data_IF_195039863443
#
_entry.id   IF_195039863443
#
_cell.length_a   1.000
_cell.length_b   1.000
_cell.length_c   1.000
_cell.angle_alpha   90.00
_cell.angle_beta   90.00
_cell.angle_gamma   90.00
#
_symmetry.space_group_name_H-M   'P 1'
#
loop_
_entity.id
_entity.type
_entity.pdbx_description
1 polymer ?
#
# COMPACT_ATOMS: atom_id res chain seq x y z
N UNK A 1 -20.87 19.83 13.19
CA UNK A 1 -19.75 19.09 13.05
C UNK A 1 -20.75 18.45 11.72
N UNK A 2 -20.29 18.67 10.85
CA UNK A 2 -21.08 18.24 9.41
C UNK A 2 -20.90 16.70 9.33
N UNK A 3 -21.11 15.45 9.54
CA UNK A 3 -21.28 14.22 9.50
C UNK A 3 -21.35 13.59 8.00
N UNK A 4 -20.51 14.44 7.31
CA UNK A 4 -20.56 14.23 5.59
C UNK A 4 -20.30 12.87 5.83
N UNK A 5 -20.74 11.54 5.61
CA UNK A 5 -20.65 10.22 4.69
C UNK A 5 -19.37 10.31 3.70
N UNK A 6 -17.99 9.73 4.15
CA UNK A 6 -17.58 9.27 2.61
C UNK A 6 -17.92 8.89 1.80
N UNK A 7 -17.48 8.89 0.48
CA UNK A 7 -18.17 8.75 -0.35
C UNK A 7 -18.09 7.06 -1.10
N UNK A 8 -18.95 6.71 -2.08
CA UNK A 8 -18.86 5.10 -1.60
C UNK A 8 -17.26 5.01 -2.67
N UNK A 9 -16.78 3.88 -2.34
CA UNK A 9 -15.30 3.39 -2.68
C UNK A 9 -15.50 3.01 -4.02
N UNK A 10 -16.90 2.67 -4.65
CA UNK A 10 -17.26 1.75 -5.98
C UNK A 10 -16.72 3.05 -7.14
N UNK A 11 -16.04 2.57 -8.05
CA UNK A 11 -15.89 3.71 -9.20
C UNK A 11 -14.80 4.88 -8.87
N UNK A 12 -14.24 4.96 -7.77
CA UNK A 12 -12.92 5.60 -7.40
C UNK A 12 -11.64 5.09 -8.20
N UNK A 13 -11.44 6.62 -8.86
CA UNK A 13 -9.59 6.56 -8.89
C UNK A 13 -8.82 5.89 -8.43
N UNK A 14 -8.33 5.26 -8.22
CA UNK A 14 -7.50 4.53 -6.99
C UNK A 14 -5.92 4.44 -7.72
N UNK A 15 -4.83 4.85 -7.00
CA UNK A 15 -3.41 5.12 -7.22
C UNK A 15 -3.04 3.80 -6.33
N UNK A 16 -1.89 3.07 -7.34
CA UNK A 16 -1.12 2.01 -6.57
C UNK A 16 0.58 2.51 -6.60
N UNK A 17 1.06 3.06 -6.42
CA UNK A 17 2.38 3.25 -6.33
C UNK A 17 3.50 2.73 -5.74
N UNK A 18 4.65 2.96 -6.15
CA UNK A 18 5.92 1.89 -6.62
C UNK A 18 6.23 0.88 -6.81
N UNK A 19 6.92 -0.08 -6.58
CA UNK A 19 6.94 -1.41 -7.38
C UNK A 19 7.13 -2.52 -6.58
N UNK A 20 7.16 -2.41 -5.12
CA UNK A 20 6.68 -3.85 -4.47
C UNK A 20 6.01 -4.76 -4.68
N UNK A 21 6.01 -5.89 -4.12
CA UNK A 21 5.44 -7.13 -4.48
C UNK A 21 3.43 -7.05 -4.26
N UNK A 22 3.53 -5.83 -3.07
CA UNK A 22 2.00 -5.72 -2.49
C UNK A 22 1.67 -5.18 -3.67
N UNK A 23 1.96 -4.14 -4.19
CA UNK A 23 1.56 -2.82 -5.61
C UNK A 23 0.72 -3.87 -6.46
N UNK A 24 1.51 -5.08 -6.72
CA UNK A 24 1.52 -5.65 -8.23
C UNK A 24 0.00 -6.86 -7.39
N UNK A 25 -0.18 -7.14 -5.82
CA UNK A 25 -1.26 -8.09 -5.66
C UNK A 25 -2.82 -7.16 -5.43
N UNK A 26 -2.21 -6.21 -5.04
CA UNK A 26 -3.28 -5.11 -4.72
C UNK A 26 -3.88 -4.48 -6.35
N UNK A 27 -3.29 -4.47 -6.91
CA UNK A 27 -3.47 -3.78 -8.31
C UNK A 27 -4.29 -5.04 -9.19
N UNK A 28 -4.01 -5.77 -9.00
CA UNK A 28 -4.72 -6.92 -9.73
C UNK A 28 -5.99 -7.29 -9.05
N UNK A 29 -5.70 -7.67 -7.40
CA UNK A 29 -7.28 -7.42 -6.86
C UNK A 29 -8.54 -6.39 -7.83
N UNK A 30 -8.06 -5.27 -7.50
CA UNK A 30 -8.58 -3.64 -8.12
C UNK A 30 -9.09 -4.30 -9.34
N UNK A 31 -8.30 -4.78 -10.12
CA UNK A 31 -8.71 -5.21 -11.73
C UNK A 31 -9.88 -6.03 -11.63
N UNK A 32 -9.48 -7.62 -10.79
CA UNK A 32 -10.70 -8.11 -10.70
C UNK A 32 -11.54 -7.84 -10.57
N UNK A 33 -11.79 -6.73 -9.95
CA UNK A 33 -12.96 -6.27 -9.41
C UNK A 33 -13.63 -5.47 -9.59
N UNK A 34 -13.02 -5.33 -11.32
CA UNK A 34 -13.61 -4.46 -12.17
C UNK A 34 -13.20 -2.45 -11.87
N UNK A 35 -12.46 -2.08 -11.35
CA UNK A 35 -11.36 -1.09 -11.21
C UNK A 35 -10.40 -0.45 -12.05
N UNK A 36 -10.29 0.86 -12.31
CA UNK A 36 -9.38 1.20 -12.99
C UNK A 36 -8.76 1.92 -12.20
N UNK A 37 -7.00 1.30 -12.28
CA UNK A 37 -5.77 1.45 -11.64
C UNK A 37 -4.80 2.34 -12.17
N UNK A 38 -4.23 3.14 -11.61
CA UNK A 38 -2.37 4.43 -11.85
C UNK A 38 -1.61 3.53 -11.69
N UNK A 39 -1.04 3.01 -12.05
CA UNK A 39 0.47 2.36 -11.07
C UNK A 39 1.23 3.66 -11.38
N UNK A 40 1.59 4.24 -10.43
CA UNK A 40 2.58 5.58 -10.20
C UNK A 40 4.39 5.18 -9.77
N UNK A 41 5.11 5.15 -10.60
CA UNK A 41 6.57 4.58 -10.28
C UNK A 41 7.51 5.97 -10.62
N UNK A 42 8.15 5.58 -9.82
CA UNK A 42 9.37 6.63 -9.41
C UNK A 42 10.25 6.46 -10.28
N UNK A 43 10.80 7.39 -11.34
CA UNK A 43 12.14 6.86 -11.63
C UNK A 43 13.27 6.28 -11.22
N UNK A 44 13.02 6.88 -9.99
CA UNK A 44 14.85 6.50 -9.17
C UNK A 44 13.91 4.79 -8.71
N UNK A 45 13.13 4.27 -8.27
CA UNK A 45 12.58 3.02 -8.01
C UNK A 45 13.35 2.10 -9.00
N UNK A 46 14.18 1.82 -9.08
CA UNK A 46 14.60 0.34 -9.53
C UNK A 46 13.25 -1.03 -9.93
N UNK A 47 13.46 -1.13 -10.97
CA UNK A 47 12.24 -2.10 -11.28
C UNK A 47 12.94 -3.41 -10.44
N UNK A 48 11.97 -4.15 -9.57
CA UNK A 48 12.50 -5.05 -9.19
C UNK A 48 12.87 -6.51 -10.22
N UNK A 49 13.96 -6.53 -10.40
CA UNK A 49 14.48 -7.74 -11.24
C UNK A 49 13.15 -8.67 -11.02
N UNK A 50 12.31 -8.60 -12.28
CA UNK A 50 10.72 -9.61 -11.83
C UNK A 50 11.19 -11.19 -10.82
N UNK A 51 10.57 -11.02 -10.11
CA UNK A 51 10.98 -11.85 -9.00
C UNK A 51 10.19 -13.04 -10.52
N UNK A 52 11.43 -14.43 -10.53
CA UNK A 52 11.34 -15.41 -11.24
C UNK A 52 9.33 -16.17 -10.55
N UNK A 53 9.26 -15.91 -9.55
CA UNK A 53 7.78 -16.51 -9.08
C UNK A 53 6.46 -15.36 -8.85
N UNK A 54 6.79 -14.31 -9.86
CA UNK A 54 5.36 -13.75 -10.15
C UNK A 54 4.27 -14.74 -10.20
N UNK A 55 2.81 -14.81 -9.96
CA UNK A 55 2.03 -16.08 -9.88
C UNK A 55 2.07 -16.03 -11.01
N UNK A 56 2.05 -16.61 -11.94
CA UNK A 56 1.45 -16.63 -13.81
C UNK A 56 -0.40 -16.04 -13.80
N UNK A 57 -1.09 -16.26 -12.87
CA UNK A 57 -2.65 -15.66 -12.91
C UNK A 57 -2.55 -14.13 -12.54
N UNK A 58 -1.21 -13.84 -11.67
CA UNK A 58 -1.32 -12.21 -11.07
C UNK A 58 -0.67 -11.77 -12.24
N UNK A 59 0.37 -12.09 -13.26
CA UNK A 59 0.62 -11.18 -14.37
C UNK A 59 -0.01 -11.28 -15.65
N UNK A 60 -1.30 -12.50 -15.78
CA UNK A 60 -1.42 -12.36 -16.68
C UNK A 60 -3.03 -11.46 -16.58
N UNK A 61 -3.44 -11.06 -15.20
CA UNK A 61 -4.27 -10.20 -15.13
C UNK A 61 -3.73 -8.83 -14.79
N UNK A 62 -2.75 -8.34 -14.99
CA UNK A 62 -2.16 -7.22 -15.12
C UNK A 62 -2.26 -6.79 -16.61
N UNK A 63 -1.55 -8.11 -17.20
CA UNK A 63 -1.46 -8.05 -18.58
C UNK A 63 -2.62 -7.38 -19.11
N UNK A 64 -3.83 -8.35 -18.88
CA UNK A 64 -5.39 -7.82 -19.35
C UNK A 64 -5.83 -6.52 -19.12
N UNK A 65 -5.50 -6.39 -17.68
CA UNK A 65 -5.86 -4.53 -17.36
C UNK A 65 -4.92 -3.81 -18.26
N UNK A 66 -4.16 -3.87 -18.51
CA UNK A 66 -3.54 -2.90 -19.35
C UNK A 66 -3.77 -3.17 -20.91
N UNK A 67 -4.08 -4.41 -21.16
CA UNK A 67 -4.60 -4.79 -22.39
C UNK A 67 -6.13 -3.76 -23.07
N UNK A 68 -6.70 -3.69 -21.50
CA UNK A 68 -8.27 -3.19 -21.46
C UNK A 68 -7.94 -1.76 -21.21
N UNK A 69 -7.36 -0.99 -20.97
CA UNK A 69 -6.58 0.21 -20.84
C UNK A 69 -7.06 0.83 -19.57
N UNK A 70 -7.33 -0.65 -18.31
CA UNK A 70 -8.34 -0.26 -17.06
C UNK A 70 -6.32 -0.14 -16.32
N UNK A 71 -5.31 -0.27 -16.67
CA UNK A 71 -4.31 -0.16 -15.85
C UNK A 71 -3.51 0.19 -16.43
N UNK A 72 -3.02 1.76 -16.08
CA UNK A 72 -1.95 2.23 -16.57
C UNK A 72 -0.98 2.79 -15.64
N UNK A 73 0.57 2.31 -16.27
CA UNK A 73 1.41 2.83 -15.50
C UNK A 73 2.41 4.13 -15.88
N UNK A 74 2.56 5.11 -15.57
CA UNK A 74 3.13 6.03 -15.42
C UNK A 74 4.22 6.28 -14.58
N UNK A 75 4.88 7.53 -14.53
CA UNK A 75 6.15 9.01 -13.99
C UNK A 75 4.83 10.14 -13.52
N UNK A 76 4.16 9.90 -14.39
CA UNK A 76 4.17 11.41 -14.17
C UNK A 76 2.22 11.12 -12.91
N UNK A 77 2.99 12.00 -12.21
CA UNK A 77 1.93 12.12 -10.89
C UNK A 77 0.55 13.22 -11.63
N UNK A 78 0.26 13.72 -12.61
CA UNK A 78 -0.37 13.93 -12.78
C UNK A 78 -1.87 13.38 -13.70
N UNK A 79 -1.06 11.95 -13.74
CA UNK A 79 -2.01 10.88 -13.94
C UNK A 79 -2.79 9.78 -12.86
N UNK A 80 -2.52 11.00 -11.60
CA UNK A 80 -3.52 10.54 -10.23
C UNK A 80 -4.57 11.31 -10.41
N UNK A 81 -4.52 12.45 -10.67
CA UNK A 81 -5.26 13.55 -9.91
C UNK A 81 -6.68 12.98 -10.39
N UNK A 82 -7.58 13.50 -8.98
CA UNK A 82 -8.72 13.09 -8.46
C UNK A 82 -8.83 12.16 -7.79
N UNK A 83 -7.70 11.26 -7.49
CA UNK A 83 -7.64 9.85 -7.35
C UNK A 83 -8.44 10.17 -5.57
N UNK A 84 -9.15 9.13 -4.51
CA UNK A 84 -10.02 8.79 -3.44
C UNK A 84 -9.15 8.35 -2.34
N UNK A 85 -8.30 6.93 -3.34
CA UNK A 85 -7.40 5.79 -3.07
C UNK A 85 -6.22 5.59 -3.34
N UNK A 86 -4.95 6.45 -2.46
CA UNK A 86 -3.53 5.99 -2.71
C UNK A 86 -3.43 4.77 -1.98
N UNK A 87 -2.30 3.69 -2.66
CA UNK A 87 -1.51 2.91 -1.80
C UNK A 87 -0.10 3.19 -2.10
N UNK A 88 0.37 3.71 -0.94
CA UNK A 88 2.13 3.84 -1.82
C UNK A 88 2.77 2.42 -0.92
N UNK A 89 3.65 2.19 -1.62
CA UNK A 89 4.19 0.97 -1.10
C UNK A 89 5.94 1.61 -1.09
N UNK A 90 6.64 0.77 -0.13
CA UNK A 90 8.18 1.27 -0.01
C UNK A 90 8.79 0.24 -0.20
N UNK A 91 10.07 -0.23 -1.11
CA UNK A 91 10.68 -1.12 -1.15
C UNK A 91 11.51 -1.01 -0.28
N UNK A 92 12.48 -2.37 0.17
CA UNK A 92 13.65 -1.77 1.29
C UNK A 92 14.25 -0.35 1.05
N UNK A 93 14.67 -0.27 2.29
CA UNK A 93 15.83 0.78 2.03
C UNK A 93 16.79 0.89 1.09
N UNK A 94 16.66 1.54 0.22
CA UNK A 94 17.57 1.93 -1.06
C UNK A 94 18.71 2.58 -0.49
N UNK A 95 18.80 3.49 0.59
CA UNK A 95 19.67 4.49 0.77
C UNK A 95 19.55 5.81 0.40
N UNK A 96 18.85 6.07 -0.64
CA UNK A 96 18.42 7.31 -1.29
C UNK A 96 18.14 8.44 -0.01
N UNK A 97 18.44 9.82 -0.21
CA UNK A 97 18.48 10.97 0.58
C UNK A 97 17.01 11.05 1.08
N UNK A 98 15.38 10.74 0.50
CA UNK A 98 14.61 10.49 0.64
C UNK A 98 13.79 8.46 0.10
N UNK A 99 12.81 8.51 1.47
CA UNK A 99 12.45 7.35 1.20
C UNK A 99 11.33 7.32 -0.06
N UNK A 100 11.32 6.18 -0.66
CA UNK A 100 9.91 6.44 -1.83
C UNK A 100 8.88 6.34 -1.29
N UNK A 101 8.31 6.50 -0.17
CA UNK A 101 7.22 6.90 0.97
C UNK A 101 7.28 8.17 0.73
N UNK A 102 7.92 9.11 1.24
CA UNK A 102 8.61 10.61 1.09
C UNK A 102 8.17 10.96 -0.44
N UNK A 103 8.54 10.19 -1.31
CA UNK A 103 8.38 11.05 -2.56
C UNK A 103 6.98 10.68 -3.32
N UNK A 104 6.77 9.61 -2.86
CA UNK A 104 5.10 9.36 -3.36
C UNK A 104 4.21 10.42 -2.86
N UNK A 105 4.37 10.53 -1.58
CA UNK A 105 3.30 11.18 -0.74
C UNK A 105 3.75 12.69 -1.04
N UNK A 106 4.87 13.05 -1.59
CA UNK A 106 5.34 14.52 -1.99
C UNK A 106 4.04 14.52 -3.18
N UNK A 107 4.33 13.68 -4.45
CA UNK A 107 3.96 13.52 -5.63
C UNK A 107 2.15 13.52 -5.86
N UNK A 108 1.97 12.72 -4.88
CA UNK A 108 0.64 12.73 -4.63
C UNK A 108 -0.42 14.23 -3.84
N UNK A 109 0.59 14.68 -2.64
CA UNK A 109 -0.22 15.51 -2.04
C UNK A 109 -0.73 16.29 -2.96
N UNK A 110 -0.46 17.18 -3.60
CA UNK A 110 -1.33 17.77 -4.40
C UNK A 110 -2.74 17.85 -4.61
N UNK A 111 -3.17 16.36 -4.75
CA UNK A 111 -4.27 15.85 -5.65
C UNK A 111 -4.94 15.22 -4.42
N UNK A 112 -4.43 15.42 -3.06
CA UNK A 112 -5.04 14.80 -1.59
C UNK A 112 -6.20 16.07 -1.45
N UNK A 113 -7.52 15.07 -1.10
CA UNK A 113 -8.24 16.02 -0.69
C UNK A 113 -9.13 15.22 0.49
N UNK A 114 -10.10 16.06 1.32
CA UNK A 114 -10.81 15.83 2.01
C UNK A 114 -11.09 14.70 2.03
N UNK A 115 -11.28 13.21 3.07
CA UNK A 115 -11.99 12.37 2.78
C UNK A 115 -11.45 11.03 1.90
N UNK A 116 -10.32 11.38 1.26
CA UNK A 116 -8.55 10.56 0.98
C UNK A 116 -8.50 9.48 1.94
N UNK A 117 -8.34 8.44 1.47
CA UNK A 117 -7.84 6.78 2.34
C UNK A 117 -6.46 7.27 1.55
N UNK A 118 -5.68 7.24 2.29
CA UNK A 118 -4.00 6.67 1.91
C UNK A 118 -3.37 5.28 2.73
N UNK A 119 -3.05 4.91 1.72
CA UNK A 119 -2.37 3.13 2.50
C UNK A 119 -0.96 3.27 2.09
N UNK A 120 -0.13 3.43 3.37
CA UNK A 120 0.84 3.02 3.55
C UNK A 120 1.50 1.56 3.63
N UNK A 121 2.54 0.46 3.12
CA UNK A 121 3.03 -0.21 2.98
C UNK A 121 4.44 -0.36 2.72
N UNK A 122 5.30 -0.32 4.05
CA UNK A 122 6.09 -0.29 4.47
C UNK A 122 6.80 -1.35 5.27
N UNK A 123 8.08 -2.13 5.57
CA UNK A 123 8.49 -2.99 6.47
C UNK A 123 8.28 -2.09 8.11
N UNK A 124 8.64 -0.95 8.17
CA UNK A 124 9.08 -0.13 9.02
C UNK A 124 7.43 1.02 9.14
N UNK A 125 6.58 0.48 9.14
CA UNK A 125 5.01 1.00 8.86
C UNK A 125 4.96 2.37 9.61
N UNK A 126 5.12 1.97 11.05
CA UNK A 126 5.11 3.20 11.92
C UNK A 126 5.66 4.94 11.64
N UNK A 127 6.91 4.33 11.46
CA UNK A 127 8.02 5.65 10.90
C UNK A 127 7.89 6.11 9.35
N UNK A 128 7.50 5.41 8.34
CA UNK A 128 6.73 5.56 7.03
C UNK A 128 5.98 6.55 7.13
N UNK A 129 4.45 5.95 7.83
CA UNK A 129 3.61 6.48 8.35
C UNK A 129 3.65 8.22 8.90
N UNK A 130 4.43 7.89 9.80
CA UNK A 130 4.97 9.73 9.91
C UNK A 130 5.36 10.79 9.28
N UNK A 131 6.69 10.19 8.47
CA UNK A 131 6.58 10.72 7.44
C UNK A 131 6.06 11.32 6.06
N UNK A 132 4.84 10.13 6.02
CA UNK A 132 4.10 10.30 4.87
C UNK A 132 2.91 11.77 5.62
N UNK A 133 2.58 11.30 6.86
CA UNK A 133 1.49 12.18 7.59
C UNK A 133 2.88 13.94 7.16
N UNK A 134 3.66 14.10 8.25
CA UNK A 134 4.55 15.01 7.78
C UNK A 134 4.75 15.81 6.86
N UNK A 135 5.02 15.30 5.54
CA UNK A 135 5.15 14.95 4.16
C UNK A 135 3.46 16.25 3.48
N UNK A 136 2.37 14.85 3.85
CA UNK A 136 1.26 16.06 3.73
C UNK A 136 1.01 17.11 4.42
N UNK A 137 0.92 16.88 5.62
CA UNK A 137 0.13 18.21 6.31
C UNK A 137 1.18 18.86 6.18
N UNK A 138 2.93 19.46 5.34
CA UNK A 138 3.86 20.37 5.43
C UNK A 138 3.14 20.73 3.51
N UNK A 139 2.62 20.23 2.74
CA UNK A 139 2.45 20.46 1.27
C UNK A 139 0.86 20.89 1.38
N UNK A 140 0.62 20.82 2.02
CA UNK A 140 -1.45 20.53 1.84
C UNK A 140 -1.92 21.39 2.96
N UNK A 141 -1.59 21.09 4.11
CA UNK A 141 -1.87 21.88 5.66
C UNK A 141 -3.39 20.62 6.22
N UNK A 142 -3.59 19.24 5.46
CA UNK A 142 -4.38 18.11 5.74
C UNK A 142 -3.25 17.34 6.83
N UNK A 143 -4.74 17.35 7.89
CA UNK A 143 -4.06 16.27 8.75
C UNK A 143 -4.41 14.93 8.66
N UNK A 144 -3.20 13.78 8.73
CA UNK A 144 -3.66 12.77 8.91
C UNK A 144 -4.99 12.43 9.83
N UNK A 145 -6.00 11.18 10.23
CA UNK A 145 -7.32 11.23 10.97
C UNK A 145 -7.77 12.31 10.99
N UNK A 146 -7.51 13.02 10.82
CA UNK A 146 -8.83 14.32 10.50
C UNK A 146 -9.58 14.74 9.37
N UNK A 147 -8.32 15.03 8.47
CA UNK A 147 -8.74 15.68 7.07
C UNK A 147 -8.80 14.20 6.04
N UNK A 148 -8.37 13.20 6.02
CA UNK A 148 -8.11 12.16 5.56
C UNK A 148 -7.48 10.98 6.39
N UNK A 149 -7.78 9.83 5.66
CA UNK A 149 -7.54 8.72 6.46
C UNK A 149 -6.19 8.20 5.92
N UNK A 150 -5.58 7.53 7.20
CA UNK A 150 -4.07 7.12 7.28
C UNK A 150 -4.08 5.67 7.56
N UNK A 151 -3.76 4.39 6.86
CA UNK A 151 -3.42 3.30 7.50
C UNK A 151 -2.20 2.48 7.00
N UNK A 152 -2.12 1.87 7.57
CA UNK A 152 -0.61 0.93 7.08
C UNK A 152 -1.01 -0.47 6.81
N UNK A 153 -0.73 -1.18 5.65
CA UNK A 153 -0.97 -2.23 5.38
C UNK A 153 0.80 -3.09 5.35
N UNK A 154 0.47 -4.43 5.84
CA UNK A 154 2.05 -5.39 6.24
C UNK A 154 1.19 -6.92 5.22
N UNK A 155 2.48 -7.20 4.50
CA UNK A 155 1.97 -8.02 3.93
C UNK A 155 2.29 -8.27 2.74
N UNK A 156 1.95 -9.58 1.96
CA UNK A 156 1.60 -10.67 2.85
C UNK A 156 2.51 -11.02 3.54
N UNK A 157 1.44 -11.92 4.75
CA UNK A 157 2.44 -12.88 5.66
C UNK A 157 2.05 -14.14 4.76
N UNK A 158 2.73 -15.06 5.28
CA UNK A 158 2.93 -16.44 5.27
C UNK A 158 1.42 -16.99 4.85
N UNK A 159 0.88 -17.12 5.70
CA UNK A 159 -0.97 -17.30 5.53
C UNK A 159 -1.46 -16.95 4.92
N UNK A 160 -0.78 -15.92 3.61
CA UNK A 160 -1.68 -15.10 2.47
C UNK A 160 -2.47 -14.26 2.97
N UNK A 161 -2.16 -13.73 4.14
CA UNK A 161 -3.31 -12.58 5.04
C UNK A 161 -2.40 -11.46 5.01
N UNK A 162 -3.05 -10.40 4.65
CA UNK A 162 -2.55 -9.10 5.20
C UNK A 162 -2.79 -8.28 6.62
N UNK A 163 -1.87 -7.42 7.70
CA UNK A 163 -2.40 -7.01 8.81
C UNK A 163 -2.58 -5.59 8.31
N UNK A 164 -3.83 -4.95 8.76
CA UNK A 164 -3.94 -3.49 8.57
C UNK A 164 -4.29 -2.93 9.60
N UNK A 165 -3.52 -1.70 9.81
CA UNK A 165 -3.87 -1.07 10.91
C UNK A 165 -3.72 0.72 10.27
N UNK A 166 -4.13 1.63 11.28
CA UNK A 166 -4.42 2.67 10.96
C UNK A 166 -3.89 3.71 12.15
N UNK A 167 -4.03 5.17 11.76
CA UNK A 167 -3.48 6.21 12.98
C UNK A 167 -4.64 6.45 13.98
N UNK A 168 -5.86 5.93 13.36
CA UNK A 168 -7.15 5.81 14.07
C UNK A 168 -7.91 4.95 13.88
N UNK A 169 -9.17 4.74 14.72
CA UNK A 169 -9.65 3.17 14.42
C UNK A 169 -10.60 3.62 13.26
N UNK A 170 -10.74 4.47 12.51
CA UNK A 170 -11.70 4.74 11.25
C UNK A 170 -11.11 4.92 10.21
N UNK A 171 -9.68 5.41 10.41
CA UNK A 171 -8.79 5.15 9.07
C UNK A 171 -8.26 3.17 9.10
N UNK A 172 -8.02 2.61 10.10
CA UNK A 172 -7.78 1.72 10.24
C UNK A 172 -8.87 0.12 9.57
N UNK A 173 -10.96 0.76 9.99
CA UNK A 173 -11.64 0.09 9.76
C UNK A 173 -12.04 0.64 7.56
N UNK A 174 -11.86 2.05 7.35
CA UNK A 174 -11.61 2.40 6.09
C UNK A 174 -10.89 1.36 5.16
N UNK A 175 -9.83 1.01 5.43
CA UNK A 175 -8.64 0.32 5.06
C UNK A 175 -9.02 -1.26 4.48
N UNK A 176 -10.21 -1.87 6.03
CA UNK A 176 -10.15 -3.14 5.88
C UNK A 176 -10.80 -3.37 5.34
N UNK A 177 -11.97 -2.62 5.13
CA UNK A 177 -13.81 -2.42 4.46
C UNK A 177 -13.32 -2.58 2.68
N UNK A 178 -12.03 -1.69 2.66
CA UNK A 178 -11.67 -1.14 1.17
C UNK A 178 -11.23 -2.53 0.66
N UNK A 179 -9.88 -3.68 1.62
CA UNK A 179 -9.35 -4.37 1.06
C UNK A 179 -9.75 -5.60 0.86
N UNK A 180 -11.14 -5.79 1.74
CA UNK A 180 -12.04 -7.00 2.03
C UNK A 180 -12.66 -6.90 1.05
N UNK A 181 -13.34 -5.64 0.49
CA UNK A 181 -14.27 -5.37 -0.58
C UNK A 181 -13.45 -6.05 -1.80
N UNK A 182 -12.00 -6.19 -2.18
CA UNK A 182 -11.41 -6.39 -3.51
C UNK A 182 -11.25 -7.79 -2.88
N UNK A 183 -11.85 -8.61 -1.75
CA UNK A 183 -11.43 -9.96 -1.70
C UNK A 183 -10.34 -10.39 -1.14
N UNK A 184 -9.53 -9.12 -0.37
CA UNK A 184 -7.81 -9.92 0.06
C UNK A 184 -8.62 -9.80 1.54
N UNK A 185 -7.48 -11.00 2.14
CA UNK A 185 -7.80 -11.37 3.51
C UNK A 185 -7.17 -10.60 4.30
N UNK A 186 -8.01 -9.90 5.02
CA UNK A 186 -6.94 -9.25 6.10
C UNK A 186 -7.38 -9.40 7.74
N UNK A 187 -6.57 -8.69 8.25
CA UNK A 187 -6.30 -8.92 9.83
C UNK A 187 -6.45 -7.63 9.97
N UNK A 188 -7.12 -6.19 11.22
CA UNK A 188 -7.02 -5.50 11.27
C UNK A 188 -6.16 -5.96 13.36
N UNK A 189 -5.24 -4.82 12.98
CA UNK A 189 -4.21 -4.87 14.26
C UNK A 189 -4.48 -3.00 14.95
N UNK A 190 -4.83 -3.00 16.20
CA UNK A 190 -4.28 -1.65 16.60
C UNK A 190 -3.30 -1.55 18.06
N UNK A 191 -2.99 -0.44 18.34
CA UNK A 191 -2.22 0.32 17.11
C UNK A 191 -1.23 -0.43 16.18
N UNK A 192 -0.95 0.69 15.27
CA UNK A 192 0.01 0.71 14.41
C UNK A 192 1.79 -0.75 14.95
N UNK A 193 2.52 0.31 15.85
CA UNK A 193 3.21 -0.27 16.65
C UNK A 193 2.82 -1.85 16.91
N UNK A 194 2.14 -2.30 17.47
CA UNK A 194 1.81 -3.59 17.41
C UNK A 194 0.86 -4.75 16.21
N UNK A 195 0.86 -4.18 15.11
CA UNK A 195 0.65 -4.23 13.92
C UNK A 195 2.09 -4.64 13.23
N UNK A 196 3.00 -3.66 13.31
CA UNK A 196 4.35 -4.11 13.21
C UNK A 196 4.81 -5.07 14.03
N UNK A 197 4.93 -5.44 14.86
CA UNK A 197 5.00 -6.42 15.91
C UNK A 197 4.58 -7.74 15.22
N UNK A 198 3.46 -7.89 15.33
CA UNK A 198 2.56 -9.00 14.91
C UNK A 198 3.42 -9.30 13.36
N UNK A 199 3.10 -8.23 12.40
CA UNK A 199 3.77 -8.94 11.05
C UNK A 199 5.57 -9.80 11.38
N UNK A 200 6.43 -8.99 12.02
CA UNK A 200 7.83 -9.27 12.47
C UNK A 200 7.39 -10.69 12.84
N UNK A 201 6.56 -11.15 13.75
CA UNK A 201 6.41 -12.68 14.76
C UNK A 201 6.02 -13.26 13.12
N UNK A 202 5.23 -12.91 12.33
CA UNK A 202 4.65 -14.08 11.58
C UNK A 202 5.47 -14.30 10.54
N UNK A 203 6.32 -12.94 10.08
CA UNK A 203 7.26 -13.51 9.15
C UNK A 203 8.50 -14.29 9.60
N UNK A 204 9.14 -13.99 11.12
CA UNK A 204 9.98 -15.02 11.26
C UNK A 204 9.77 -16.77 11.35
N UNK A 205 7.81 -16.92 11.80
CA UNK A 205 7.45 -17.84 12.48
C UNK A 205 7.74 -18.93 10.97
N UNK A 206 8.07 -18.25 9.56
CA UNK A 206 7.76 -18.68 8.32
C UNK A 206 9.20 -19.32 7.73
N UNK A 207 10.60 -18.40 8.53
CA UNK A 207 12.04 -18.86 8.59
C UNK A 207 11.74 -20.41 8.82
N UNK A 208 12.40 -21.30 7.65
CA UNK A 208 12.70 -22.85 7.81
C UNK A 208 13.65 -22.51 9.12
N UNK A 209 13.64 -22.94 10.09
CA UNK A 209 14.66 -23.44 11.18
C UNK A 209 15.71 -23.81 10.48
N UNK A 210 16.70 -22.90 10.44
CA UNK A 210 18.15 -23.59 10.31
C UNK A 210 18.65 -24.60 11.72
N UNK A 211 17.75 -25.86 11.12
CA UNK A 211 18.22 -27.06 12.33
C UNK A 211 19.54 -27.31 11.90
N UNK A 212 19.80 -27.20 13.04
CA UNK A 212 21.53 -27.88 12.93
C UNK A 212 21.98 -28.88 12.18
N UNK A 213 23.14 -28.71 11.32
CA UNK A 213 23.73 -29.92 10.74
C UNK A 213 24.44 -30.34 12.07
N UNK A 214 24.43 -31.98 11.94
CA UNK A 214 25.14 -33.01 12.69
C UNK A 214 26.39 -32.49 12.98
N UNK A 215 26.54 -32.22 14.53
CA UNK A 215 27.75 -32.45 14.67
C UNK A 215 28.77 -33.46 14.10
N UNK A 216 30.18 -32.65 13.87
CA UNK A 216 30.76 -33.66 12.99
C UNK A 216 31.89 -34.33 13.73
N UNK A 217 31.68 -35.97 13.80
CA UNK A 217 32.23 -36.83 14.47
C UNK A 217 33.12 -37.16 14.10
#
# INVERSE_FOLDING_TARGET
MNDVAPPPLQGALTVVAGVAPVARVVAAALLRSGHSVVGLVDPLDEPDDEPASLDAALAAELDAGRAAGRYVVTEDPGAAAGFTIALVTEPPDDGAALSPAERYSAALAPDLHPGSLLIVSSPTAEHAGGVVAATVELLTGLRAGTDYALAHLFGPVPSGRMIVSGVDVVSATRAEEWLVGLGLAVMPVLPVAAAEVVAGLLARADQPSEEGGPPDG
#
